data_IF_911477018073
#
_entry.id   IF_911477018073
#
_cell.length_a   1.000
_cell.length_b   1.000
_cell.length_c   1.000
_cell.angle_alpha   90.00
_cell.angle_beta   90.00
_cell.angle_gamma   90.00
#
_symmetry.space_group_name_H-M   'P 1'
#
loop_
_entity.id
_entity.type
_entity.pdbx_description
1 polymer ?
#
# COMPACT_ATOMS: atom_id res chain seq x y z
N UNK A 1 5.28 -2.40 -26.59
CA UNK A 1 6.04 -1.90 -25.03
C UNK A 1 4.70 -2.82 -24.48
N UNK A 2 6.21 -3.25 -23.25
CA UNK A 2 5.60 -4.66 -22.37
C UNK A 2 4.60 -3.81 -20.76
N UNK A 3 3.76 -4.79 -20.19
CA UNK A 3 3.47 -4.14 -19.23
C UNK A 3 3.82 -4.10 -18.03
N UNK A 4 3.73 -3.54 -17.58
CA UNK A 4 4.76 -3.13 -16.22
C UNK A 4 4.36 -4.34 -15.11
N UNK A 5 2.83 -4.30 -15.06
CA UNK A 5 2.52 -5.79 -13.51
C UNK A 5 2.88 -6.92 -14.29
N UNK A 6 2.60 -7.18 -15.52
CA UNK A 6 3.25 -8.69 -15.46
C UNK A 6 4.00 -9.33 -16.87
N UNK A 7 4.63 -8.00 -17.64
CA UNK A 7 6.07 -8.14 -18.73
C UNK A 7 4.88 -8.23 -20.14
N UNK A 8 4.02 -8.85 -20.48
CA UNK A 8 3.06 -9.07 -21.43
C UNK A 8 3.06 -8.29 -22.40
N UNK A 9 2.64 -8.34 -23.99
CA UNK A 9 2.31 -7.65 -24.44
C UNK A 9 1.69 -6.73 -24.50
N UNK A 10 1.12 -5.40 -24.51
CA UNK A 10 0.25 -4.70 -24.10
C UNK A 10 -1.09 -4.49 -25.39
N UNK A 11 -2.35 -4.63 -25.03
CA UNK A 11 -3.43 -4.44 -25.63
C UNK A 11 -3.82 -3.19 -26.00
N UNK A 12 -4.18 -2.05 -26.73
CA UNK A 12 -4.50 -1.47 -26.94
C UNK A 12 -5.58 -0.71 -26.37
N UNK A 13 -6.74 -1.18 -25.87
CA UNK A 13 -7.81 -0.43 -25.31
C UNK A 13 -7.36 -0.41 -23.95
N UNK A 14 -6.03 -1.36 -23.25
CA UNK A 14 -5.66 -1.23 -21.81
C UNK A 14 -4.53 -0.69 -21.83
N UNK A 15 -3.81 -0.15 -22.48
CA UNK A 15 -2.41 0.72 -22.50
C UNK A 15 -2.57 1.55 -21.09
N UNK A 16 -0.89 1.51 -20.23
CA UNK A 16 0.18 0.29 -20.54
C UNK A 16 -0.19 -0.99 -20.60
N UNK A 17 -0.91 -1.53 -20.07
CA UNK A 17 -1.16 -2.93 -19.47
C UNK A 17 -1.61 -3.86 -20.78
N UNK A 18 -1.65 -5.30 -20.30
CA UNK A 18 -2.02 -6.14 -21.17
C UNK A 18 -3.35 -6.04 -21.03
N UNK A 19 -4.36 -5.77 -19.89
CA UNK A 19 -5.54 -6.44 -19.55
C UNK A 19 -6.10 -5.59 -18.47
N UNK A 20 -7.75 -5.86 -18.43
CA UNK A 20 -8.29 -4.63 -17.02
C UNK A 20 -7.61 -5.69 -15.77
N UNK A 21 -7.69 -6.48 -15.75
CA UNK A 21 -7.13 -6.77 -14.57
C UNK A 21 -6.02 -6.68 -14.01
N UNK A 22 -4.88 -6.33 -15.28
CA UNK A 22 -3.40 -5.73 -14.38
C UNK A 22 -3.82 -4.23 -14.57
N UNK A 23 -4.58 -2.96 -14.54
CA UNK A 23 -4.98 -1.99 -14.33
C UNK A 23 -5.85 -2.11 -12.98
N UNK A 24 -6.18 -2.87 -12.78
CA UNK A 24 -6.76 -3.13 -11.04
C UNK A 24 -5.90 -3.50 -10.24
N UNK A 25 -4.81 -4.31 -10.37
CA UNK A 25 -3.98 -4.42 -9.54
C UNK A 25 -2.78 -3.45 -9.51
N UNK A 26 -2.58 -2.49 -10.23
CA UNK A 26 -1.68 -1.30 -10.60
C UNK A 26 -2.04 -0.72 -9.52
N UNK A 27 -3.91 -0.27 -9.54
CA UNK A 27 -4.52 0.54 -8.58
C UNK A 27 -4.59 0.03 -7.24
N UNK A 28 -4.70 -1.29 -6.79
CA UNK A 28 -4.52 -1.78 -5.54
C UNK A 28 -3.24 -1.61 -4.86
N UNK A 29 -2.51 -1.69 -5.64
CA UNK A 29 -1.05 -1.12 -5.53
C UNK A 29 -1.04 0.51 -5.10
N UNK A 30 -1.30 1.43 -5.51
CA UNK A 30 -1.55 2.98 -5.38
C UNK A 30 -2.24 2.51 -3.61
N UNK A 31 -3.34 2.06 -3.47
CA UNK A 31 -4.27 1.95 -2.55
C UNK A 31 -3.60 1.78 -1.04
N UNK A 32 -3.18 0.59 -1.37
CA UNK A 32 -2.52 -0.08 -0.68
C UNK A 32 -0.89 0.47 0.14
N UNK A 33 -0.56 1.65 -0.79
CA UNK A 33 0.78 2.42 -0.69
C UNK A 33 1.85 1.37 -0.87
N UNK A 34 1.87 0.17 -1.63
CA UNK A 34 3.11 -0.20 -2.43
C UNK A 34 4.01 0.33 -2.87
N UNK A 35 3.15 1.51 -3.50
CA UNK A 35 4.17 2.77 -4.66
C UNK A 35 4.62 3.63 -3.35
N UNK A 36 4.48 3.60 -2.20
CA UNK A 36 4.84 5.01 -1.03
C UNK A 36 6.02 4.71 -1.03
N UNK A 37 7.20 5.87 -1.03
CA UNK A 37 8.47 6.34 -0.82
C UNK A 37 9.04 6.64 0.51
N UNK A 38 9.64 6.28 1.20
CA UNK A 38 10.15 6.53 2.50
C UNK A 38 10.44 8.14 2.31
N UNK A 39 10.29 8.88 3.34
CA UNK A 39 10.81 10.26 3.28
C UNK A 39 12.33 10.31 3.75
N UNK A 40 12.97 10.92 3.16
CA UNK A 40 14.67 10.84 3.75
C UNK A 40 14.45 12.48 4.73
N UNK A 41 13.75 13.51 4.97
CA UNK A 41 13.96 14.47 5.80
C UNK A 41 13.28 13.99 7.39
N UNK A 42 14.29 14.67 8.19
CA UNK A 42 14.52 13.37 9.74
C UNK A 42 13.54 13.66 10.18
N UNK A 43 12.44 15.49 10.05
CA UNK A 43 11.40 15.67 10.69
C UNK A 43 10.71 14.74 10.58
N UNK A 44 10.02 14.57 9.09
CA UNK A 44 9.05 13.30 9.05
C UNK A 44 8.96 12.05 9.40
N UNK A 45 10.65 11.77 9.21
CA UNK A 45 11.01 10.36 10.30
C UNK A 45 10.41 10.63 11.50
N UNK A 46 10.46 11.61 12.30
CA UNK A 46 10.32 11.84 13.63
C UNK A 46 9.08 11.96 14.07
N UNK A 47 8.31 12.50 13.32
CA UNK A 47 6.74 12.52 13.26
C UNK A 47 5.82 11.34 12.91
N UNK A 48 6.55 10.18 12.21
CA UNK A 48 6.00 9.18 11.67
C UNK A 48 6.06 7.84 12.66
N UNK A 49 7.80 8.42 13.48
CA UNK A 49 7.79 7.41 14.38
C UNK A 49 6.93 7.49 15.69
N UNK A 50 6.66 8.71 16.20
CA UNK A 50 6.10 9.30 17.06
C UNK A 50 4.17 8.63 16.73
N UNK A 51 3.44 8.84 15.33
CA UNK A 51 2.51 8.56 15.41
C UNK A 51 2.25 7.23 15.63
N UNK A 52 3.44 6.30 14.91
CA UNK A 52 3.39 4.78 15.14
C UNK A 52 2.93 4.45 16.61
N UNK A 53 4.17 5.22 17.42
CA UNK A 53 4.17 4.82 18.99
C UNK A 53 2.72 4.94 19.48
N UNK A 54 2.31 6.72 18.85
CA UNK A 54 0.94 6.77 19.99
C UNK A 54 -0.23 5.57 19.21
N UNK A 55 -0.09 5.16 18.14
CA UNK A 55 -1.07 3.95 17.76
C UNK A 55 -0.68 2.69 18.24
N UNK A 56 0.49 2.51 18.35
CA UNK A 56 0.89 1.06 19.62
C UNK A 56 0.28 1.49 20.53
N UNK A 57 0.39 2.46 21.43
CA UNK A 57 -0.32 2.49 22.75
C UNK A 57 -1.84 2.35 22.79
N UNK A 58 -2.46 2.71 21.91
CA UNK A 58 -3.59 2.61 21.68
C UNK A 58 -4.52 1.31 21.16
N UNK A 59 -3.66 0.75 20.39
CA UNK A 59 -3.80 -0.54 20.55
C UNK A 59 -3.45 -1.43 21.72
N UNK A 60 -2.63 -1.43 23.07
CA UNK A 60 -1.89 -2.21 23.47
C UNK A 60 -3.52 -1.54 25.09
N UNK A 61 -3.71 -0.78 25.14
CA UNK A 61 -4.66 -0.36 25.90
C UNK A 61 -6.60 -0.71 25.33
N UNK A 62 -6.87 -1.11 24.69
CA UNK A 62 -7.79 -1.29 23.71
C UNK A 62 -7.90 -3.39 24.17
N UNK A 63 -9.35 -3.03 25.13
CA UNK A 63 -9.55 -4.79 26.12
C UNK A 63 -9.47 -6.01 24.59
N UNK A 64 -8.69 -6.66 24.56
CA UNK A 64 -9.05 -7.61 23.76
C UNK A 64 -10.64 -8.38 23.77
N UNK A 65 -11.38 -8.70 23.22
CA UNK A 65 -13.28 -9.00 23.45
C UNK A 65 -12.89 -10.26 23.18
N UNK A 66 -12.69 -11.32 24.36
CA UNK A 66 -11.72 -12.98 24.05
C UNK A 66 -13.42 -13.36 23.42
N UNK A 67 -13.39 -13.86 22.26
CA UNK A 67 -14.14 -14.36 21.59
C UNK A 67 -14.33 -15.75 22.44
N UNK A 68 -14.86 -16.12 23.51
CA UNK A 68 -15.44 -17.52 24.10
C UNK A 68 -16.06 -18.47 23.14
N UNK A 69 -15.78 -19.28 22.43
CA UNK A 69 -16.26 -21.07 22.07
C UNK A 69 -17.79 -21.32 22.91
#
# INVERSE_FOLDING_TARGET
MSCPICGKPTETKYRPFCSGRCADVDLARWMSGSYAVPSTDPQDVEEALEAAERELSRLSDTPTKQTRH
#
